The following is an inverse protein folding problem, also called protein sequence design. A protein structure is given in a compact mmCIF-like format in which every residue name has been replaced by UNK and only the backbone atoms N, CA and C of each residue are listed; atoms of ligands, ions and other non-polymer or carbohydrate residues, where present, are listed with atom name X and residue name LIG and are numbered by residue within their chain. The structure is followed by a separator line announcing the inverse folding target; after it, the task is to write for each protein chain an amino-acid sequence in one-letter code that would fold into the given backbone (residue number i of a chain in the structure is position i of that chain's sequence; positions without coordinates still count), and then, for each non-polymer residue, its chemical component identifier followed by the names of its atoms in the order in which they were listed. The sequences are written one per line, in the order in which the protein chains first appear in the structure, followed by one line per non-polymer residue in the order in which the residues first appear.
data_IF_149688313401
#
_entry.id   IF_149688313401
#
_cell.length_a   1.000
_cell.length_b   1.000
_cell.length_c   1.000
_cell.angle_alpha   90.00
_cell.angle_beta   90.00
_cell.angle_gamma   90.00
#
_symmetry.space_group_name_H-M   'P 1'
#
loop_
_entity.id
_entity.type
_entity.pdbx_description
1 polymer ?
#
# COMPACT_ATOMS: atom_id res chain seq x y z
N UNK A 1 9.28 15.65 7.89
CA UNK A 1 10.09 14.18 7.99
C UNK A 1 11.06 14.61 7.21
N UNK A 2 12.47 14.77 7.72
CA UNK A 2 13.52 15.02 6.67
C UNK A 2 13.22 13.76 5.71
N UNK A 3 13.62 12.78 6.44
CA UNK A 3 13.33 11.47 5.22
C UNK A 3 12.13 11.05 4.01
N UNK A 4 10.69 11.62 4.41
CA UNK A 4 10.03 11.61 3.74
C UNK A 4 10.24 12.57 2.50
N UNK A 5 11.15 13.85 3.12
CA UNK A 5 10.99 15.07 2.19
C UNK A 5 11.81 14.51 0.92
N UNK A 6 12.92 13.89 1.65
CA UNK A 6 14.47 13.57 0.61
C UNK A 6 13.91 12.41 0.11
N UNK A 7 12.88 11.30 0.18
CA UNK A 7 12.07 10.29 -0.75
C UNK A 7 11.41 11.10 -1.90
N UNK A 8 10.47 11.75 -1.56
CA UNK A 8 9.49 13.01 -2.51
C UNK A 8 10.79 13.39 -3.77
N UNK A 9 11.53 14.11 -3.09
CA UNK A 9 12.62 14.58 -3.57
C UNK A 9 13.29 13.34 -4.78
N UNK A 10 13.51 12.44 -4.24
CA UNK A 10 14.45 11.62 -5.06
C UNK A 10 13.07 10.87 -5.94
N UNK A 11 11.94 11.07 -5.87
CA UNK A 11 10.98 10.27 -6.44
C UNK A 11 11.32 11.36 -7.97
N UNK A 12 10.28 12.61 -7.52
CA UNK A 12 10.73 13.94 -8.70
C UNK A 12 11.87 14.04 -9.28
N UNK A 13 13.16 13.86 -8.90
CA UNK A 13 14.47 14.19 -9.49
C UNK A 13 14.38 12.57 -10.75
N UNK A 14 13.71 11.26 -10.16
CA UNK A 14 14.25 10.22 -11.08
C UNK A 14 12.90 10.31 -12.55
N UNK A 15 11.91 11.16 -11.97
CA UNK A 15 10.77 11.33 -13.39
C UNK A 15 11.20 12.75 -13.94
N UNK A 16 12.00 13.68 -13.40
CA UNK A 16 12.26 14.86 -14.03
C UNK A 16 12.88 15.05 -15.56
N UNK A 17 12.93 15.42 -16.69
CA UNK A 17 13.75 15.82 -17.54
C UNK A 17 15.09 15.31 -17.73
N UNK A 18 15.62 14.22 -17.99
CA UNK A 18 17.40 14.06 -17.61
C UNK A 18 17.38 12.72 -16.59
N UNK A 19 15.89 12.55 -15.92
CA UNK A 19 16.17 11.58 -15.28
C UNK A 19 16.27 10.00 -15.47
N UNK A 20 15.38 9.02 -14.80
CA UNK A 20 15.07 7.36 -15.31
C UNK A 20 13.80 7.50 -16.28
N UNK A 21 14.67 7.13 -17.48
CA UNK A 21 13.57 6.54 -18.75
C UNK A 21 12.12 5.77 -18.76
N UNK A 22 12.56 4.99 -17.33
CA UNK A 22 11.43 3.89 -17.62
C UNK A 22 10.57 4.50 -16.08
N UNK A 23 10.97 5.42 -15.48
CA UNK A 23 9.99 6.21 -14.18
C UNK A 23 9.50 6.61 -14.82
N UNK A 24 9.78 7.87 -15.83
CA UNK A 24 9.06 8.41 -16.84
C UNK A 24 7.73 8.14 -17.72
N UNK A 25 8.35 6.39 -17.76
CA UNK A 25 7.20 6.07 -19.05
C UNK A 25 5.70 5.73 -18.13
N UNK A 26 5.83 4.96 -16.53
CA UNK A 26 5.23 4.80 -15.99
C UNK A 26 3.97 5.27 -15.93
N UNK A 27 2.76 5.19 -15.75
CA UNK A 27 0.83 5.46 -15.68
C UNK A 27 0.59 5.04 -14.22
N UNK A 28 -0.28 5.90 -14.21
CA UNK A 28 -1.57 5.08 -12.99
C UNK A 28 -1.68 3.41 -13.23
N UNK A 29 -1.99 3.27 -13.90
CA UNK A 29 -2.07 1.70 -14.47
C UNK A 29 -0.97 0.69 -14.11
N UNK A 30 -0.04 1.02 -14.46
CA UNK A 30 1.31 0.35 -14.15
C UNK A 30 1.40 0.50 -12.67
N UNK A 31 1.74 1.74 -11.93
CA UNK A 31 1.81 2.28 -10.44
C UNK A 31 0.98 0.82 -9.66
N UNK A 32 -0.28 0.96 -10.10
CA UNK A 32 -1.34 0.31 -9.54
C UNK A 32 -1.20 -1.47 -9.74
N UNK A 33 -0.36 -1.60 -10.30
CA UNK A 33 0.24 -3.00 -10.31
C UNK A 33 1.81 -3.05 -9.25
N UNK A 34 2.35 -2.38 -9.29
CA UNK A 34 3.24 -2.46 -8.27
C UNK A 34 2.64 -1.81 -6.52
N UNK A 35 1.55 -1.13 -6.22
CA UNK A 35 0.92 -0.96 -5.31
C UNK A 35 0.58 -2.33 -5.00
N UNK A 36 0.20 -3.10 -5.59
CA UNK A 36 -0.64 -4.65 -4.86
C UNK A 36 0.84 -5.48 -4.52
N UNK A 37 1.97 -5.33 -5.64
CA UNK A 37 3.28 -6.66 -4.89
C UNK A 37 3.81 -5.68 -4.08
N UNK A 38 3.94 -4.71 -3.52
CA UNK A 38 4.93 -4.04 -2.52
C UNK A 38 3.84 -4.32 -1.26
N UNK A 39 2.90 -4.32 -1.15
CA UNK A 39 1.80 -4.36 -0.37
C UNK A 39 1.21 -5.88 0.00
N UNK A 40 1.72 -6.51 -1.06
CA UNK A 40 1.81 -8.45 -0.47
C UNK A 40 2.91 -8.56 0.31
N UNK A 41 3.80 -7.84 -0.23
CA UNK A 41 5.12 -8.15 0.28
C UNK A 41 5.50 -7.80 1.64
N UNK A 42 4.87 -6.55 2.13
CA UNK A 42 4.69 -6.07 3.15
C UNK A 42 3.55 -7.26 4.23
N UNK A 43 2.69 -7.50 3.79
CA UNK A 43 2.04 -8.44 4.42
C UNK A 43 2.78 -9.92 4.65
N UNK A 44 3.29 -10.92 3.68
CA UNK A 44 3.76 -11.62 3.52
C UNK A 44 5.43 -11.56 4.77
N UNK A 45 6.16 -10.39 4.67
CA UNK A 45 6.58 -10.30 5.54
C UNK A 45 6.12 -9.48 7.32
N UNK A 46 4.99 -9.42 7.84
CA UNK A 46 4.04 -9.43 8.63
C UNK A 46 3.70 -10.89 9.25
N UNK A 47 3.02 -11.67 8.05
CA UNK A 47 2.80 -12.94 8.25
C UNK A 47 4.39 -13.75 8.69
N UNK A 48 5.49 -13.79 8.38
CA UNK A 48 6.76 -14.35 8.74
C UNK A 48 6.99 -13.74 10.26
N UNK A 49 6.80 -12.62 10.80
CA UNK A 49 6.89 -11.42 11.64
C UNK A 49 8.55 -11.41 11.67
N UNK A 50 9.07 -10.81 10.20
CA UNK A 50 10.26 -10.51 10.08
C UNK A 50 10.48 -9.00 10.11
N UNK A 51 10.72 -8.27 11.39
CA UNK A 51 10.84 -6.58 11.58
C UNK A 51 11.75 -6.11 10.61
N UNK A 52 12.61 -6.96 10.37
CA UNK A 52 13.71 -6.42 9.31
C UNK A 52 13.34 -6.36 7.91
N UNK A 53 12.58 -7.23 7.47
CA UNK A 53 11.54 -7.07 6.07
C UNK A 53 10.61 -5.97 6.10
N UNK A 54 9.97 -6.54 7.12
CA UNK A 54 8.28 -5.30 7.07
C UNK A 54 9.32 -3.59 7.17
N UNK A 55 10.15 -3.15 7.84
CA UNK A 55 11.09 -2.47 7.62
C UNK A 55 10.95 -1.84 6.07
N UNK A 56 11.73 -2.80 5.64
CA UNK A 56 12.05 -2.75 4.10
C UNK A 56 10.79 -2.41 3.29
N UNK A 57 10.03 -3.16 3.40
CA UNK A 57 8.48 -3.34 2.70
C UNK A 57 7.95 -2.03 2.39
N UNK A 58 7.49 -1.35 3.72
CA UNK A 58 7.11 -0.65 4.18
C UNK A 58 8.14 0.89 3.96
N UNK A 59 8.66 1.13 4.00
CA UNK A 59 9.55 2.23 2.27
C UNK A 59 9.31 1.79 1.17
N UNK A 60 9.01 0.75 0.51
CA UNK A 60 8.42 0.60 -0.68
C UNK A 60 7.44 0.90 -1.10
N UNK A 61 6.26 0.39 -0.12
CA UNK A 61 5.21 0.38 -0.08
C UNK A 61 4.46 2.43 -0.21
N UNK A 62 5.53 2.94 0.59
CA UNK A 62 5.92 4.29 0.74
C UNK A 62 5.88 5.08 -0.69
N UNK A 63 7.18 4.72 -0.96
CA UNK A 63 8.15 5.06 -2.22
C UNK A 63 6.79 4.85 -3.43
N UNK A 64 6.01 3.79 -3.13
CA UNK A 64 5.30 3.61 -4.60
C UNK A 64 4.00 4.66 -4.62
N UNK A 65 3.72 4.78 -3.30
CA UNK A 65 2.39 5.64 -2.76
C UNK A 65 2.85 7.46 -3.29
N UNK A 66 4.26 7.42 -3.07
CA UNK A 66 4.52 9.12 -3.16
C UNK A 66 4.60 8.87 -5.24
N UNK A 67 5.30 7.82 -5.97
CA UNK A 67 5.32 7.57 -7.22
C UNK A 67 3.92 8.07 -7.85
N UNK A 68 3.18 7.25 -7.25
CA UNK A 68 1.83 7.74 -7.78
C UNK A 68 1.32 8.55 -7.39
N UNK A 69 1.13 9.39 -6.60
CA UNK A 69 0.89 10.75 -6.48
C UNK A 69 1.96 11.99 -7.05
N UNK A 70 2.79 11.43 -7.56
CA UNK A 70 3.62 12.62 -8.33
C UNK A 70 2.97 12.08 -9.90
N UNK A 71 2.65 10.77 -10.20
CA UNK A 71 1.81 10.82 -11.77
C UNK A 71 0.72 11.80 -11.43
N UNK A 72 -0.27 11.95 -10.59
CA UNK A 72 -1.81 12.16 -10.65
C UNK A 72 -1.32 13.58 -10.59
N UNK A 73 -0.50 13.96 -10.03
CA UNK A 73 0.30 15.75 -9.73
C UNK A 73 0.13 16.23 -11.09
N UNK A 74 1.19 15.33 -11.99
CA UNK A 74 1.56 15.88 -12.91
C UNK A 74 0.20 15.66 -14.07
N UNK A 75 -0.72 14.95 -13.79
CA UNK A 75 -2.12 14.65 -14.78
C UNK A 75 -2.76 16.36 -14.36
N UNK A 76 -2.47 16.86 -12.71
CA UNK A 76 -3.96 17.78 -12.79
C UNK A 76 -4.77 17.04 -11.85
N UNK A 77 -4.85 15.70 -11.44
CA UNK A 77 -6.39 14.97 -10.75
C UNK A 77 -6.24 15.45 -9.54
N UNK A 78 -4.68 15.43 -8.39
CA UNK A 78 -4.72 15.53 -7.05
C UNK A 78 -3.49 16.06 -6.90
N UNK A 79 -3.13 16.20 -5.45
CA UNK A 79 -1.67 16.58 -5.37
C UNK A 79 -1.57 15.88 -3.48
N UNK A 80 -0.46 14.93 -3.87
CA UNK A 80 -0.27 14.54 -2.72
C UNK A 80 -0.28 15.32 -0.94
N UNK A 81 -0.41 16.66 -1.26
CA UNK A 81 -0.63 17.77 -0.25
C UNK A 81 -2.15 17.61 0.48
N UNK A 82 -2.96 17.71 -0.86
CA UNK A 82 -4.41 17.90 -0.64
C UNK A 82 -5.05 16.38 -0.50
N UNK A 83 -4.07 14.97 -0.69
CA UNK A 83 -4.20 13.91 -0.19
C UNK A 83 -3.94 13.85 1.17
N UNK A 84 -2.86 14.13 1.60
CA UNK A 84 -2.43 14.20 3.50
C UNK A 84 -3.48 14.76 3.89
N UNK A 85 -3.59 16.45 3.95
CA UNK A 85 -4.73 17.27 4.19
C UNK A 85 -5.78 16.46 4.31
N UNK A 86 -6.70 15.97 3.64
CA UNK A 86 -8.26 15.16 3.33
C UNK A 86 -8.15 14.09 4.13
N UNK A 87 -7.09 13.10 5.08
CA UNK A 87 -7.02 12.25 5.16
C UNK A 87 -7.22 13.07 6.53
N UNK A 88 -6.06 14.11 7.16
CA UNK A 88 -5.90 14.17 8.66
C UNK A 88 -7.48 15.13 8.86
N UNK A 89 -7.76 15.87 8.25
CA UNK A 89 -9.35 16.52 8.50
C UNK A 89 -10.00 15.25 8.67
N UNK A 90 -10.35 14.38 7.91
CA UNK A 90 -11.06 13.14 8.04
C UNK A 90 -10.84 12.62 9.02
N UNK A 91 -9.58 12.25 9.59
CA UNK A 91 -8.79 11.88 10.82
C UNK A 91 -9.46 12.57 11.97
N UNK A 92 -8.97 13.52 12.41
CA UNK A 92 -9.89 14.20 13.11
C UNK A 92 -11.29 13.94 12.99
N UNK A 93 -11.97 14.94 12.37
CA UNK A 93 -13.57 14.92 12.67
C UNK A 93 -13.85 13.52 12.95
N UNK A 94 -13.39 12.24 12.51
CA UNK A 94 -13.95 10.75 12.81
C UNK A 94 -13.80 10.77 14.76
N UNK A 95 -12.82 11.24 15.21
CA UNK A 95 -12.35 11.12 16.73
C UNK A 95 -12.63 12.03 17.13
N UNK A 96 -13.78 12.84 17.55
CA UNK A 96 -14.44 13.72 17.98
C UNK A 96 -14.73 13.36 19.73
N UNK A 97 -14.10 12.11 19.83
CA UNK A 97 -13.38 11.95 21.62
C UNK A 97 -12.24 12.22 21.44
N UNK A 98 -11.34 12.33 21.19
CA UNK A 98 -9.67 12.99 21.34
C UNK A 98 -9.52 14.48 20.64
N UNK A 99 -10.29 14.57 19.69
CA UNK A 99 -9.96 15.94 19.37
C UNK A 99 -10.99 17.38 19.49
N UNK A 100 -12.04 17.01 20.46
CA UNK A 100 -13.23 17.76 20.39
C UNK A 100 -14.07 17.08 22.19
N UNK A 101 -15.16 17.70 22.29
CA UNK A 101 -16.06 17.72 23.59
C UNK A 101 -16.61 16.41 23.80
N UNK A 102 -16.57 15.34 23.07
CA UNK A 102 -17.11 13.91 22.87
C UNK A 102 -16.61 13.16 23.88
N UNK A 103 -17.95 13.18 24.82
CA UNK A 103 -16.53 12.09 26.31
C UNK A 103 -17.35 10.40 25.96
N UNK A 104 -16.87 9.84 25.90
CA UNK A 104 -16.86 8.32 25.59
C UNK A 104 -16.76 7.04 26.46
N UNK A 105 -17.23 6.29 27.22
CA UNK A 105 -16.66 5.27 28.54
C UNK A 105 -16.14 3.75 28.20
N UNK A 106 -16.00 3.73 26.81
CA UNK A 106 -15.77 2.19 26.44
C UNK A 106 -15.37 1.99 24.97
N UNK A 107 -15.03 1.36 24.49
CA UNK A 107 -14.36 0.99 23.27
C UNK A 107 -15.98 0.64 22.23
N UNK A 108 -16.42 0.11 23.06
CA UNK A 108 -17.82 0.09 22.41
C UNK A 108 -18.61 1.56 21.96
N UNK A 109 -18.65 2.42 22.89
CA UNK A 109 -19.26 3.85 22.36
C UNK A 109 -18.16 4.08 21.38
N UNK A 110 -16.46 4.24 21.36
CA UNK A 110 -16.11 4.87 20.17
C UNK A 110 -16.75 4.26 18.87
N UNK A 111 -16.76 2.70 18.49
CA UNK A 111 -17.39 1.93 17.56
C UNK A 111 -18.41 2.62 17.23
N UNK A 112 -19.81 2.92 18.43
CA UNK A 112 -20.31 3.16 17.79
C UNK A 112 -20.85 4.96 17.28
N UNK A 113 -20.11 5.52 17.74
CA UNK A 113 -19.38 6.86 17.50
C UNK A 113 -18.84 6.78 15.89
N UNK A 114 -18.05 6.35 15.78
CA UNK A 114 -16.99 6.10 14.54
C UNK A 114 -18.51 5.50 13.37
N UNK A 115 -19.12 4.31 13.33
CA UNK A 115 -20.13 3.90 12.53
C UNK A 115 -21.65 5.26 12.98
N UNK A 116 -21.56 5.85 13.51
CA UNK A 116 -22.40 6.97 13.55
C UNK A 116 -21.93 8.07 12.50
N UNK A 117 -20.75 8.69 12.85
CA UNK A 117 -19.56 9.51 11.68
C UNK A 117 -20.01 9.17 10.48
N UNK A 118 -19.81 7.94 10.16
CA UNK A 118 -19.32 7.34 9.23
C UNK A 118 -20.27 7.30 8.27
N UNK A 119 -21.80 7.45 8.57
CA UNK A 119 -23.31 7.12 8.07
C UNK A 119 -23.34 8.12 7.71
N UNK A 120 -23.48 9.54 8.38
CA UNK A 120 -23.78 10.68 8.21
C UNK A 120 -23.03 11.01 6.91
N UNK A 121 -21.65 10.87 7.09
CA UNK A 121 -21.08 11.22 5.79
C UNK A 121 -21.73 11.17 4.29
N UNK A 122 -21.64 9.27 4.36
CA UNK A 122 -22.12 9.00 3.29
C UNK A 122 -23.45 9.67 2.64
N UNK A 123 -24.45 9.75 3.94
CA UNK A 123 -25.12 10.62 3.68
C UNK A 123 -25.42 11.74 2.78
N UNK A 124 -24.33 12.70 3.06
CA UNK A 124 -24.24 14.08 2.79
C UNK A 124 -23.59 14.01 1.57
N UNK A 125 -22.44 12.87 1.21
CA UNK A 125 -21.89 12.48 0.00
C UNK A 125 -22.90 11.93 -1.25
N UNK A 126 -24.23 11.65 -0.53
CA UNK A 126 -25.20 10.71 -1.88
C UNK A 126 -26.34 11.84 -2.17
N UNK A 127 -25.81 13.17 -1.62
CA UNK A 127 -26.99 14.07 -1.66
C UNK A 127 -26.79 15.22 -2.78
N UNK A 128 -25.43 14.75 -3.76
CA UNK A 128 -24.99 15.40 -4.65
C UNK A 128 -25.11 15.14 -5.97
N UNK A 129 -25.43 15.06 -6.84
CA UNK A 129 -25.48 14.25 -8.52
C UNK A 129 -24.01 14.02 -8.59
N UNK A 130 -23.73 12.31 -8.35
CA UNK A 130 -22.25 12.07 -8.97
C UNK A 130 -22.62 11.10 -10.04
N UNK A 131 -22.19 11.68 -11.00
CA UNK A 131 -21.97 10.80 -12.30
C UNK A 131 -21.13 9.35 -11.64
N UNK A 132 -21.64 8.32 -12.27
CA UNK A 132 -21.14 6.68 -12.00
C UNK A 132 -20.06 6.74 -11.23
N UNK A 133 -19.85 6.18 -10.25
CA UNK A 133 -18.70 5.33 -9.29
C UNK A 133 -19.74 4.25 -9.02
N UNK A 134 -18.85 2.95 -8.90
CA UNK A 134 -19.36 1.87 -8.67
C UNK A 134 -19.38 1.43 -7.69
N UNK A 135 -20.26 0.86 -7.12
CA UNK A 135 -20.28 0.68 -5.37
C UNK A 135 -18.77 -0.19 -4.80
N UNK A 136 -18.60 -0.45 -3.88
CA UNK A 136 -17.91 -1.61 -2.85
C UNK A 136 -18.43 -2.70 -2.88
N UNK A 137 -18.45 -3.73 -3.90
CA UNK A 137 -18.97 -5.78 -3.65
C UNK A 137 -18.87 -5.41 -1.93
N UNK A 138 -19.89 -6.12 -1.74
CA UNK A 138 -20.05 -6.75 -0.26
C UNK A 138 -18.70 -7.79 -0.49
N UNK A 139 -18.30 -8.02 0.77
CA UNK A 139 -17.16 -9.09 0.37
C UNK A 139 -18.12 -10.73 0.70
N UNK A 140 -18.04 -11.06 -0.72
CA UNK A 140 -18.58 -12.53 -0.76
C UNK A 140 -18.37 -13.58 0.01
N UNK A 141 -19.25 -14.38 0.84
CA UNK A 141 -18.81 -15.39 1.63
C UNK A 141 -17.17 -15.84 1.72
N UNK A 142 -16.64 -16.07 2.40
CA UNK A 142 -15.45 -16.78 2.66
C UNK A 142 -15.30 -18.18 2.29
N UNK A 143 -14.74 -18.47 1.17
CA UNK A 143 -14.67 -20.43 0.76
C UNK A 143 -13.98 -20.59 1.81
N UNK A 144 -14.12 -21.94 2.61
CA UNK A 144 -13.25 -22.96 3.42
C UNK A 144 -12.12 -23.01 3.03
N UNK A 145 -10.87 -23.38 3.12
CA UNK A 145 -10.19 -23.57 2.66
C UNK A 145 -9.79 -24.75 2.60
N UNK A 146 -10.12 -25.22 1.00
CA UNK A 146 -9.17 -26.55 0.71
C UNK A 146 -8.46 -27.24 0.84
N UNK A 147 -7.67 -27.95 1.43
CA UNK A 147 -6.43 -28.73 1.77
C UNK A 147 -5.36 -28.70 0.55
N UNK A 148 -4.69 -28.34 0.30
CA UNK A 148 -3.21 -28.19 -0.22
C UNK A 148 -2.65 -29.75 -0.10
N UNK A 149 -2.32 -30.54 -1.06
CA UNK A 149 -1.86 -31.65 -1.49
C UNK A 149 -0.67 -31.33 -1.10
N UNK A 150 0.37 -31.98 -0.15
CA UNK A 150 1.62 -32.29 0.35
C UNK A 150 2.59 -32.21 -0.87
N UNK A 151 3.74 -30.75 -0.85
CA UNK A 151 4.49 -31.41 -1.81
C UNK A 151 5.70 -32.58 -1.75
N UNK A 152 6.11 -33.37 -2.44
CA UNK A 152 7.10 -34.92 -2.16
C UNK A 152 8.21 -34.08 -1.97
N UNK A 153 9.11 -34.38 -1.52
CA UNK A 153 10.18 -34.29 -0.88
C UNK A 153 11.19 -34.35 -2.69
N UNK A 154 11.75 -33.30 -2.92
CA UNK A 154 12.66 -33.21 -4.01
C UNK A 154 13.81 -33.87 -3.93
N UNK A 155 14.54 -34.96 -4.30
CA UNK A 155 15.58 -36.09 -4.29
C UNK A 155 16.54 -34.97 -4.55
N UNK A 156 17.93 -35.13 -3.46
CA UNK A 156 19.19 -34.38 -3.64
C UNK A 156 19.59 -34.93 -4.56
N UNK A 157 20.18 -34.56 -5.36
CA UNK A 157 21.24 -34.89 -6.52
C UNK A 157 22.76 -34.26 -5.90
N UNK A 158 23.40 -35.89 -5.58
CA UNK A 158 24.24 -35.52 -5.12
C UNK A 158 25.47 -35.58 -6.22
N UNK A 159 25.98 -34.28 -6.30
CA UNK A 159 27.11 -33.98 -7.59
C UNK A 159 28.44 -34.86 -6.80
N UNK A 160 28.40 -35.96 -7.97
CA UNK A 160 29.62 -36.89 -7.90
C UNK A 160 31.16 -36.21 -8.13
N UNK A 161 32.29 -35.91 -7.40
CA UNK A 161 33.46 -35.96 -7.67
C UNK A 161 34.13 -36.20 -9.34
N UNK A 162 34.39 -35.51 -10.20
CA UNK A 162 35.35 -35.81 -10.96
C UNK A 162 36.53 -35.01 -10.95
N UNK A 163 37.53 -35.74 -11.64
CA UNK A 163 39.18 -35.53 -11.22
C UNK A 163 39.55 -34.42 -11.84
N UNK A 164 41.13 -34.10 -11.46
CA UNK A 164 42.08 -32.92 -12.02
C UNK A 164 42.43 -33.43 -13.69
N UNK A 165 42.53 -32.16 -14.52
CA UNK A 165 43.32 -32.47 -15.57
C UNK A 165 44.66 -32.09 -15.24
N UNK A 166 45.54 -32.66 -15.19
CA UNK A 166 46.92 -32.40 -15.30
C UNK A 166 47.37 -31.48 -16.63
N UNK A 167 47.76 -30.54 -16.59
CA UNK A 167 48.20 -29.79 -17.68
C UNK A 167 49.61 -29.92 -18.29
N UNK A 168 50.18 -30.39 -19.09
CA UNK A 168 51.30 -30.54 -19.69
C UNK A 168 51.80 -29.73 -20.26
N UNK A 169 53.11 -28.94 -19.87
CA UNK A 169 54.29 -28.52 -20.28
C UNK A 169 55.27 -27.70 -18.91
#
# INVERSE_FOLDING_TARGET
MPAFDELVALCRKLRSPGGCAWDRKQTLASIRKHVREEVAEFFEAMDEKDAQHMQEELGDVLYTLIFLADIAENQGLFSMEGALRGAREKIIRRHPHVFGDVKVRSVRDIMRNWKRIKAAERAAESGFPRGRRSSPAKPAGTPSPRRAPRPSPRRSSRAGKRRPTRGAR
#
